data_IF_028222024182
#
_entry.id   IF_028222024182
#
_cell.length_a   1.000
_cell.length_b   1.000
_cell.length_c   1.000
_cell.angle_alpha   90.00
_cell.angle_beta   90.00
_cell.angle_gamma   90.00
#
_symmetry.space_group_name_H-M   'P 1'
#
loop_
_entity.id
_entity.type
_entity.pdbx_description
1 polymer ?
#
# COMPACT_ATOMS: atom_id res chain seq x y z
N UNK A 1 -9.42 -27.11 -0.43
CA UNK A 1 -10.25 -25.75 0.12
C UNK A 1 -11.34 -26.30 0.45
N UNK A 2 -11.54 -26.14 1.29
CA UNK A 2 -13.23 -26.59 1.75
C UNK A 2 -14.16 -26.08 1.03
N UNK A 3 -15.47 -26.36 1.54
CA UNK A 3 -16.38 -26.11 0.63
C UNK A 3 -17.53 -25.24 1.73
N UNK A 4 -17.15 -24.92 2.98
CA UNK A 4 -17.64 -24.15 3.76
C UNK A 4 -17.31 -22.90 3.30
N UNK A 5 -16.01 -23.30 3.26
CA UNK A 5 -15.56 -21.33 3.21
C UNK A 5 -15.42 -20.79 1.59
N UNK A 6 -15.75 -21.83 0.92
CA UNK A 6 -16.13 -20.92 -0.62
C UNK A 6 -17.55 -20.47 -0.27
N UNK A 7 -18.43 -21.48 0.03
CA UNK A 7 -19.71 -21.25 0.50
C UNK A 7 -19.54 -19.54 0.96
N UNK A 8 -19.28 -19.15 2.29
CA UNK A 8 -18.61 -17.99 2.83
C UNK A 8 -18.65 -16.85 2.16
N UNK A 9 -17.38 -17.36 1.35
CA UNK A 9 -16.49 -16.38 0.11
C UNK A 9 -17.65 -16.04 -0.47
N UNK A 10 -18.14 -16.55 -1.45
CA UNK A 10 -19.28 -16.13 -1.79
C UNK A 10 -20.52 -15.46 -1.60
N UNK A 11 -20.83 -15.93 0.02
CA UNK A 11 -21.87 -15.23 0.63
C UNK A 11 -21.59 -13.64 0.45
N UNK A 12 -20.65 -13.36 1.42
CA UNK A 12 -19.67 -12.19 1.48
C UNK A 12 -19.83 -11.47 0.58
N UNK A 13 -19.48 -12.36 -1.27
CA UNK A 13 -19.30 -11.24 -2.09
C UNK A 13 -21.10 -10.43 -2.23
N UNK A 14 -21.65 -11.52 -2.36
CA UNK A 14 -23.29 -11.20 -2.71
C UNK A 14 -23.84 -10.05 -2.00
N UNK A 15 -22.98 -9.34 -0.65
CA UNK A 15 -23.40 -8.29 0.14
C UNK A 15 -22.65 -7.14 -0.22
N UNK A 16 -21.86 -7.39 -1.38
CA UNK A 16 -21.01 -5.78 -1.29
C UNK A 16 -20.95 -5.60 -2.68
N UNK A 17 -21.79 -4.29 -3.06
CA UNK A 17 -21.53 -3.65 -4.45
C UNK A 17 -20.65 -2.40 -4.74
N UNK A 18 -19.92 -3.10 -5.75
CA UNK A 18 -18.50 -1.80 -5.65
C UNK A 18 -18.50 -1.78 -7.78
N UNK A 19 -18.22 -0.79 -7.97
CA UNK A 19 -18.62 -0.13 -8.84
C UNK A 19 -17.39 0.57 -9.65
N UNK A 20 -16.56 0.01 -10.06
CA UNK A 20 -15.07 0.59 -10.31
C UNK A 20 -15.03 0.53 -12.13
N UNK A 21 -15.31 2.34 -12.79
CA UNK A 21 -14.76 2.96 -13.64
C UNK A 21 -13.70 3.34 -14.26
N UNK A 22 -13.12 3.11 -15.27
CA UNK A 22 -11.57 3.82 -15.89
C UNK A 22 -12.41 5.77 -16.42
N UNK A 23 -11.80 5.97 -15.75
CA UNK A 23 -11.94 7.96 -15.81
C UNK A 23 -10.31 8.23 -16.79
N UNK A 24 -10.61 9.52 -17.05
CA UNK A 24 -9.21 10.11 -17.48
C UNK A 24 -8.59 10.56 -15.95
N UNK A 25 -7.04 10.32 -16.25
CA UNK A 25 -6.37 11.17 -15.15
C UNK A 25 -6.97 12.63 -15.01
N UNK A 26 -7.43 13.75 -16.06
CA UNK A 26 -7.38 15.06 -15.81
C UNK A 26 -8.93 14.61 -14.76
N UNK A 27 -10.13 13.71 -14.01
CA UNK A 27 -10.74 13.82 -14.04
C UNK A 27 -10.84 13.61 -11.99
N UNK A 28 -9.48 12.99 -12.35
CA UNK A 28 -9.69 12.39 -11.18
C UNK A 28 -9.55 13.58 -10.09
N UNK A 29 -10.36 13.39 -8.96
CA UNK A 29 -10.76 14.70 -8.16
C UNK A 29 -9.87 14.47 -6.99
N UNK A 30 -9.82 15.64 -6.15
CA UNK A 30 -8.35 15.82 -5.12
C UNK A 30 -7.21 15.15 -5.20
N UNK A 31 -6.51 15.13 -6.79
CA UNK A 31 -5.55 15.14 -7.41
C UNK A 31 -5.16 16.10 -7.67
N UNK A 32 -3.66 16.03 -8.10
CA UNK A 32 -2.64 17.15 -8.94
C UNK A 32 -1.58 17.17 -9.40
N UNK A 33 -1.45 17.26 -10.90
CA UNK A 33 -0.81 16.97 -11.35
C UNK A 33 0.20 17.90 -11.50
N UNK A 34 1.29 17.78 -11.28
CA UNK A 34 2.66 18.36 -10.80
C UNK A 34 3.91 18.61 -11.88
N UNK A 35 4.58 19.56 -11.72
CA UNK A 35 5.40 19.15 -12.91
C UNK A 35 6.44 18.16 -12.36
N UNK A 36 6.50 17.23 -11.26
CA UNK A 36 7.57 16.50 -10.79
C UNK A 36 6.61 15.27 -10.43
N UNK A 37 5.29 15.17 -10.41
CA UNK A 37 4.70 14.31 -9.41
C UNK A 37 3.53 14.28 -9.88
N UNK A 38 2.35 13.51 -9.74
CA UNK A 38 0.91 13.20 -9.41
C UNK A 38 0.81 12.94 -7.58
N UNK A 39 0.07 14.18 -7.13
CA UNK A 39 -0.59 13.95 -5.81
C UNK A 39 -1.48 13.84 -5.29
N UNK A 40 -2.04 13.63 -4.44
CA UNK A 40 -3.34 14.05 -3.53
C UNK A 40 -3.18 15.35 -2.74
N UNK A 41 -4.41 16.34 -2.83
CA UNK A 41 -4.86 17.12 -2.33
C UNK A 41 -3.56 17.14 -0.29
N UNK A 42 -4.46 16.45 0.03
CA UNK A 42 -3.86 16.05 1.65
C UNK A 42 -2.62 15.13 1.63
N UNK A 43 -2.06 15.72 0.85
CA UNK A 43 -0.86 14.24 0.69
C UNK A 43 -0.58 13.02 1.32
N UNK A 44 -1.84 12.28 1.28
CA UNK A 44 -2.07 11.38 1.75
C UNK A 44 -1.92 10.32 0.35
N UNK A 45 -2.01 8.76 0.98
CA UNK A 45 -1.89 7.51 0.00
C UNK A 45 -0.83 7.46 -0.72
N UNK A 46 -0.35 7.83 -1.72
CA UNK A 46 0.80 7.76 -2.98
C UNK A 46 1.12 9.04 -3.47
N UNK A 47 2.29 9.15 -4.12
CA UNK A 47 2.48 9.63 -4.81
C UNK A 47 2.83 9.21 -6.20
N UNK A 48 2.33 9.47 -7.78
CA UNK A 48 3.23 9.26 -8.96
C UNK A 48 4.11 10.10 -9.47
N UNK A 49 5.49 9.56 -9.22
CA UNK A 49 6.82 10.25 -9.43
C UNK A 49 7.50 9.38 -10.81
N UNK A 50 8.16 10.53 -11.26
CA UNK A 50 9.25 10.09 -12.75
C UNK A 50 10.81 9.36 -12.39
N UNK A 51 11.12 8.27 -12.85
CA UNK A 51 12.50 8.22 -12.32
C UNK A 51 13.38 8.13 -13.83
N UNK A 52 14.37 8.42 -13.51
CA UNK A 52 15.77 7.86 -13.92
C UNK A 52 16.10 6.79 -14.00
N UNK A 53 16.29 5.71 -14.30
CA UNK A 53 16.97 4.60 -14.42
C UNK A 53 18.21 4.21 -15.01
N UNK A 54 19.40 3.73 -14.55
CA UNK A 54 20.27 3.67 -15.39
C UNK A 54 20.99 1.94 -14.46
N UNK A 55 21.20 1.22 -15.26
CA UNK A 55 21.62 -0.02 -15.02
C UNK A 55 23.08 -0.58 -15.65
N UNK A 56 23.80 -1.58 -14.98
CA UNK A 56 24.70 -2.02 -15.85
C UNK A 56 24.29 -3.54 -16.44
N UNK A 57 24.62 -4.12 -16.92
CA UNK A 57 24.44 -5.34 -17.71
C UNK A 57 22.87 -5.90 -18.32
N UNK A 58 22.01 -4.28 -18.68
CA UNK A 58 20.90 -4.87 -19.55
C UNK A 58 20.81 -4.18 -20.89
N UNK A 59 20.57 -4.38 -21.93
CA UNK A 59 20.17 -3.85 -23.42
C UNK A 59 20.11 -2.79 -23.85
N UNK A 60 18.96 -2.13 -22.87
CA UNK A 60 18.56 -0.68 -22.49
C UNK A 60 19.45 -0.34 -21.20
N UNK A 61 20.40 0.44 -21.19
CA UNK A 61 21.45 0.84 -19.89
C UNK A 61 20.63 2.39 -19.52
N UNK A 62 19.35 2.77 -20.09
CA UNK A 62 19.26 4.29 -19.08
C UNK A 62 17.62 4.55 -20.27
N UNK A 63 16.58 4.69 -18.97
CA UNK A 63 15.01 4.99 -19.33
C UNK A 63 14.50 5.06 -18.42
N UNK A 64 13.17 5.85 -18.36
CA UNK A 64 12.29 6.82 -17.81
C UNK A 64 11.26 6.03 -17.30
N UNK A 65 10.86 6.04 -16.19
CA UNK A 65 9.55 5.28 -15.96
C UNK A 65 8.50 6.07 -14.70
N UNK A 66 7.18 5.72 -14.66
CA UNK A 66 6.19 6.42 -14.14
C UNK A 66 6.67 5.64 -12.27
N UNK A 67 7.00 5.71 -11.24
CA UNK A 67 6.96 4.36 -10.41
C UNK A 67 5.64 5.35 -9.37
N UNK A 68 5.05 4.35 -8.45
CA UNK A 68 4.57 4.50 -7.15
C UNK A 68 5.30 4.90 -5.90
N UNK A 69 4.75 5.87 -5.40
CA UNK A 69 5.54 6.41 -3.88
C UNK A 69 4.75 6.51 -2.96
N UNK A 70 4.67 5.37 -2.35
CA UNK A 70 4.06 5.50 -1.04
C UNK A 70 4.17 6.38 0.39
N UNK A 71 3.10 6.73 0.76
CA UNK A 71 3.15 7.89 1.76
C UNK A 71 3.13 7.61 3.37
N UNK A 72 4.18 6.34 3.34
CA UNK A 72 4.31 5.85 4.70
C UNK A 72 4.45 4.32 4.96
N UNK A 73 4.60 3.97 5.98
CA UNK A 73 5.18 2.27 5.88
C UNK A 73 3.87 1.88 6.18
N UNK A 74 3.74 1.02 5.07
CA UNK A 74 2.65 -0.15 5.21
C UNK A 74 2.45 -1.15 6.48
N UNK A 75 1.52 -1.41 6.92
CA UNK A 75 1.05 -2.57 8.15
C UNK A 75 0.13 -3.76 7.52
N UNK A 76 1.28 -4.69 7.29
CA UNK A 76 -0.07 -6.43 7.30
C UNK A 76 -0.14 -7.19 8.35
N UNK A 77 -0.67 -7.46 9.01
CA UNK A 77 -0.64 -8.53 10.02
C UNK A 77 -2.11 -9.18 10.01
N UNK A 78 -1.68 -10.66 10.74
CA UNK A 78 -3.07 -11.77 10.83
C UNK A 78 -2.89 -11.79 12.43
N UNK A 79 -3.88 -11.64 13.05
CA UNK A 79 -4.23 -12.29 14.51
C UNK A 79 -4.00 -13.28 14.47
N UNK A 80 -3.40 -14.45 15.28
CA UNK A 80 -3.07 -15.82 15.71
C UNK A 80 -3.75 -16.52 16.66
N UNK A 81 -4.74 -17.51 16.73
CA UNK A 81 -5.26 -18.21 17.61
C UNK A 81 -4.43 -19.95 17.54
N UNK A 82 -3.56 -20.11 18.43
CA UNK A 82 -2.97 -21.40 18.63
C UNK A 82 -4.42 -22.43 18.99
N UNK A 83 -4.02 -23.31 18.33
CA UNK A 83 -5.37 -24.74 18.99
C UNK A 83 -4.68 -25.55 18.79
N UNK A 84 -5.46 -27.06 19.74
CA UNK A 84 -4.79 -28.21 19.30
C UNK A 84 -4.22 -28.49 17.58
N UNK A 85 -5.09 -28.62 16.87
CA UNK A 85 -4.96 -28.83 15.21
C UNK A 85 -3.91 -27.36 14.80
N UNK A 86 -3.22 -26.42 15.11
CA UNK A 86 -1.84 -25.81 14.96
C UNK A 86 -2.19 -24.33 14.86
N UNK A 87 -2.05 -23.40 14.33
CA UNK A 87 -1.96 -22.02 14.11
C UNK A 87 -3.51 -21.51 13.09
N UNK A 88 -3.98 -21.10 13.91
CA UNK A 88 -5.21 -20.51 12.98
C UNK A 88 -4.79 -19.07 13.04
N UNK A 89 -5.51 -18.58 11.64
CA UNK A 89 -5.21 -17.00 11.61
C UNK A 89 -6.68 -16.09 11.30
N UNK A 90 -7.00 -14.89 12.11
CA UNK A 90 -8.06 -14.38 11.15
C UNK A 90 -7.67 -13.69 10.29
N UNK A 91 -7.91 -14.14 9.37
CA UNK A 91 -8.33 -13.49 7.98
C UNK A 91 -9.43 -12.37 7.43
N UNK A 92 -9.37 -11.41 7.02
CA UNK A 92 -10.30 -10.39 6.88
C UNK A 92 -10.48 -10.47 5.59
N UNK A 93 -12.47 -10.22 5.28
CA UNK A 93 -12.50 -10.04 3.42
C UNK A 93 -12.31 -8.25 3.74
N UNK A 94 -12.14 -8.34 2.22
CA UNK A 94 -11.62 -6.78 1.92
C UNK A 94 -12.23 -6.69 0.37
N UNK A 95 -12.33 -5.10 0.34
CA UNK A 95 -12.90 -4.66 -1.40
C UNK A 95 -11.98 -3.40 -1.45
N UNK A 96 -11.05 -4.13 -2.65
CA UNK A 96 -10.23 -2.74 -3.56
C UNK A 96 -10.54 -2.20 -4.01
N UNK A 97 -10.75 -1.27 -4.78
CA UNK A 97 -11.45 -0.47 -6.09
C UNK A 97 -10.33 -1.15 -6.82
N UNK A 98 -9.12 -1.85 -6.97
CA UNK A 98 -8.56 -2.21 -8.25
C UNK A 98 -8.51 -4.09 -7.90
N UNK A 99 -9.26 -4.57 -7.25
CA UNK A 99 -9.60 -5.73 -7.31
C UNK A 99 -10.85 -6.41 -8.33
N UNK A 100 -10.00 -7.32 -9.05
CA UNK A 100 -10.65 -7.88 -10.12
C UNK A 100 -12.27 -8.63 -9.40
N UNK A 101 -11.58 -9.13 -8.61
CA UNK A 101 -12.69 -9.73 -7.75
C UNK A 101 -13.28 -8.66 -6.65
N UNK A 102 -14.40 -8.76 -6.47
CA UNK A 102 -15.50 -7.97 -5.28
C UNK A 102 -15.02 -7.75 -3.86
N UNK A 103 -14.41 -9.22 -3.83
CA UNK A 103 -13.80 -9.61 -2.28
C UNK A 103 -13.01 -10.09 -2.14
N UNK A 104 -11.64 -10.01 -2.03
CA UNK A 104 -10.28 -10.58 -1.49
C UNK A 104 -9.90 -10.67 -0.13
N UNK A 105 -9.48 -11.91 0.26
CA UNK A 105 -9.19 -12.39 1.65
C UNK A 105 -7.63 -11.85 1.82
N UNK A 106 -7.90 -11.06 3.06
CA UNK A 106 -6.58 -10.47 3.66
C UNK A 106 -6.27 -10.52 5.21
N UNK A 107 -5.12 -10.13 5.42
CA UNK A 107 -4.85 -10.29 6.97
C UNK A 107 -5.82 -9.21 7.66
N UNK A 108 -5.70 -9.37 8.63
CA UNK A 108 -6.67 -8.96 9.59
C UNK A 108 -6.60 -7.53 10.10
N UNK A 109 -5.23 -7.00 9.86
CA UNK A 109 -5.11 -5.58 9.38
C UNK A 109 -4.19 -5.51 8.44
N UNK A 110 -4.60 -4.48 7.34
CA UNK A 110 -4.01 -4.20 6.48
C UNK A 110 -4.04 -2.81 6.25
N UNK A 111 -3.29 -1.16 6.45
CA UNK A 111 -3.13 -0.32 6.18
C UNK A 111 -1.92 0.28 6.41
N UNK A 112 -1.82 1.59 5.76
CA UNK A 112 -0.33 2.43 6.00
C UNK A 112 -1.28 3.65 7.09
N UNK A 113 -0.76 3.67 8.38
CA UNK A 113 -1.41 4.54 9.18
C UNK A 113 -1.38 5.59 9.03
N UNK A 114 -0.27 6.54 8.00
CA UNK A 114 -0.49 7.99 7.88
C UNK A 114 -1.14 8.57 6.53
N UNK A 115 -2.06 7.17 6.04
CA UNK A 115 -3.69 7.84 5.73
C UNK A 115 -4.33 7.85 6.31
N UNK A 116 -4.44 7.31 7.66
CA UNK A 116 -5.73 7.76 8.54
C UNK A 116 -5.42 8.91 9.82
N UNK A 117 -4.07 9.18 9.85
CA UNK A 117 -4.07 10.45 10.27
C UNK A 117 -4.61 11.92 10.05
N UNK A 118 -4.95 11.64 8.65
CA UNK A 118 -5.64 12.88 8.44
C UNK A 118 -7.45 12.88 8.64
N UNK A 119 -7.60 11.86 8.98
CA UNK A 119 -9.21 11.66 9.13
C UNK A 119 -9.59 11.34 10.70
N UNK A 120 -10.57 12.51 11.16
CA UNK A 120 -11.11 12.30 12.49
C UNK A 120 -11.38 11.32 13.02
N UNK A 121 -11.10 10.38 14.39
CA UNK A 121 -11.66 9.75 14.67
C UNK A 121 -11.84 8.14 13.97
N UNK A 122 -11.43 8.11 13.07
CA UNK A 122 -11.02 6.50 12.55
C UNK A 122 -10.26 5.53 12.84
N UNK A 123 -10.59 4.20 13.06
CA UNK A 123 -10.34 3.64 13.95
C UNK A 123 -8.70 3.02 13.55
N UNK A 124 -7.54 3.86 14.32
CA UNK A 124 -6.34 4.12 14.17
C UNK A 124 -5.58 2.45 14.12
N UNK A 125 -5.17 1.91 12.60
CA UNK A 125 -4.25 0.62 12.32
C UNK A 125 -3.16 0.70 13.77
N UNK A 126 -2.48 1.76 14.09
CA UNK A 126 -1.83 1.60 15.28
C UNK A 126 -2.24 1.16 16.45
N UNK A 127 -3.87 1.03 16.80
CA UNK A 127 -3.92 0.69 18.12
C UNK A 127 -3.70 -0.80 18.07
N UNK A 128 -3.96 -1.67 17.00
CA UNK A 128 -4.53 -3.43 16.79
C UNK A 128 -2.59 -3.63 17.42
N UNK A 129 -1.64 -3.00 16.69
CA UNK A 129 -0.25 -3.06 16.78
C UNK A 129 0.47 -3.05 17.78
N UNK A 130 -0.07 -1.78 18.47
CA UNK A 130 0.83 -0.93 20.20
C UNK A 130 0.26 -2.45 21.33
N UNK A 131 -0.51 -2.83 21.43
CA UNK A 131 -1.45 -4.03 22.05
C UNK A 131 -0.47 -5.43 21.63
N UNK A 132 0.71 -5.66 21.01
CA UNK A 132 1.24 -6.43 20.76
C UNK A 132 3.03 -6.25 20.49
N UNK A 133 3.19 -5.28 21.26
CA UNK A 133 4.91 -5.26 21.75
C UNK A 133 5.39 -6.09 22.34
N UNK A 134 6.87 -6.07 22.48
CA UNK A 134 7.32 -6.98 23.82
C UNK A 134 7.52 -6.67 25.14
N UNK A 135 7.12 -7.78 26.02
CA UNK A 135 6.94 -7.71 27.24
C UNK A 135 7.40 -6.57 27.59
N UNK A 136 6.59 -5.43 28.31
CA UNK A 136 7.32 -4.54 29.64
C UNK A 136 6.58 -5.80 30.71
N UNK A 137 7.47 -5.67 31.86
CA UNK A 137 7.25 -6.46 32.77
C UNK A 137 6.86 -5.45 33.90
N UNK A 138 5.74 -4.92 34.24
CA UNK A 138 5.43 -3.83 35.34
C UNK A 138 4.30 -4.06 36.32
N UNK A 139 4.43 -4.28 37.27
CA UNK A 139 3.13 -5.14 38.45
C UNK A 139 1.88 -4.09 38.50
N UNK A 140 0.94 -4.05 37.47
CA UNK A 140 -0.46 -4.23 38.49
C UNK A 140 -1.77 -4.06 37.12
N UNK A 141 -2.35 -5.08 37.59
CA UNK A 141 -3.44 -5.94 36.69
C UNK A 141 -4.16 -5.32 36.06
N UNK A 142 -4.38 -5.45 34.59
CA UNK A 142 -4.96 -6.24 33.72
C UNK A 142 -4.69 -7.03 32.81
N UNK A 143 -5.06 -8.37 33.05
CA UNK A 143 -4.51 -9.14 32.18
C UNK A 143 -5.25 -9.52 30.43
N UNK A 144 -4.53 -9.29 29.69
CA UNK A 144 -4.89 -9.23 28.70
C UNK A 144 -3.77 -9.84 27.94
N UNK A 145 -3.44 -10.74 27.63
CA UNK A 145 -2.56 -11.90 27.26
C UNK A 145 -2.47 -11.90 25.11
N UNK A 146 -1.31 -10.74 24.58
CA UNK A 146 -1.47 -11.16 23.20
C UNK A 146 -0.66 -12.15 23.02
N UNK A 147 -1.02 -13.25 22.52
CA UNK A 147 -0.15 -14.49 21.96
C UNK A 147 0.34 -13.70 20.38
N UNK A 148 0.49 -13.02 19.94
CA UNK A 148 1.95 -12.79 18.90
C UNK A 148 0.89 -13.03 18.16
N UNK A 149 0.98 -11.48 17.65
CA UNK A 149 0.39 -11.00 15.65
C UNK A 149 2.10 -11.43 15.63
N UNK A 150 2.01 -11.81 13.81
CA UNK A 150 3.00 -11.66 12.85
C UNK A 150 2.84 -10.43 12.04
N UNK A 151 3.79 -9.97 12.27
CA UNK A 151 3.76 -8.34 11.66
C UNK A 151 4.73 -8.26 10.80
N UNK A 152 4.26 -8.08 9.61
CA UNK A 152 5.42 -7.37 8.50
C UNK A 152 5.00 -6.19 8.09
N UNK A 153 6.46 -5.72 8.01
CA UNK A 153 6.47 -3.92 7.81
C UNK A 153 7.11 -4.33 6.25
N UNK A 154 6.24 -3.59 5.69
CA UNK A 154 6.96 -3.21 4.12
C UNK A 154 7.34 -2.14 3.89
N UNK A 155 8.48 -1.75 4.02
CA UNK A 155 8.99 -0.30 3.69
C UNK A 155 8.88 -0.38 2.22
N UNK A 156 8.29 0.34 1.83
CA UNK A 156 8.38 1.15 0.45
C UNK A 156 9.72 1.48 0.40
N UNK A 157 10.72 0.30 -0.20
CA UNK A 157 12.07 1.72 -0.27
C UNK A 157 12.69 0.38 -1.87
N UNK A 158 12.22 0.66 -3.01
CA UNK A 158 12.83 0.03 -3.99
C UNK A 158 14.22 1.20 -3.90
N UNK A 159 15.13 0.73 -3.00
CA UNK A 159 16.60 0.84 -3.19
C UNK A 159 17.26 0.02 -4.29
N UNK A 160 17.25 0.89 -5.57
CA UNK A 160 18.42 0.65 -6.67
C UNK A 160 19.60 0.92 -6.18
N UNK A 161 20.30 0.42 -5.44
CA UNK A 161 21.73 -0.07 -5.07
C UNK A 161 22.59 0.53 -5.65
N UNK A 162 23.06 1.93 -6.18
CA UNK A 162 23.49 2.78 -7.33
C UNK A 162 23.89 4.09 -7.03
N UNK A 163 25.10 4.38 -5.90
CA UNK A 163 24.76 5.84 -5.51
C UNK A 163 25.63 6.69 -6.72
N UNK A 164 24.80 7.68 -7.06
CA UNK A 164 24.60 9.18 -7.01
C UNK A 164 23.17 9.98 -6.96
N UNK A 165 23.22 10.86 -6.73
CA UNK A 165 21.89 11.74 -6.61
C UNK A 165 22.13 12.51 -7.51
N UNK A 166 21.36 13.07 -8.51
CA UNK A 166 21.60 13.85 -8.82
C UNK A 166 19.92 14.98 -9.11
N UNK A 167 19.96 16.02 -9.04
CA UNK A 167 18.79 16.90 -8.84
C UNK A 167 18.43 17.10 -10.62
N UNK A 168 17.49 16.97 -11.00
CA UNK A 168 16.75 18.01 -12.18
C UNK A 168 16.58 19.17 -11.73
N UNK A 169 17.55 19.28 -13.28
CA UNK A 169 17.63 20.63 -13.43
C UNK A 169 16.74 20.92 -14.95
N UNK A 170 15.40 21.79 -15.10
CA UNK A 170 14.96 22.19 -16.29
C UNK A 170 15.66 23.30 -17.22
N UNK A 171 16.60 22.04 -18.18
CA UNK A 171 16.86 22.76 -19.26
C UNK A 171 17.30 22.05 -19.74
N UNK A 172 17.08 21.26 -21.22
CA UNK A 172 17.34 21.30 -22.15
C UNK A 172 16.52 21.55 -23.75
N UNK A 173 16.58 21.85 -24.76
CA UNK A 173 15.95 22.78 -25.43
C UNK A 173 15.64 21.79 -26.29
N UNK A 174 13.97 21.99 -27.44
CA UNK A 174 13.58 21.27 -27.99
C UNK A 174 14.59 20.49 -29.58
N UNK A 175 14.60 19.84 -29.69
CA UNK A 175 15.09 19.74 -31.23
C UNK A 175 14.03 20.16 -32.21
N UNK A 176 14.79 21.16 -33.21
CA UNK A 176 13.97 21.61 -34.35
C UNK A 176 13.00 20.75 -34.99
N UNK A 177 11.67 20.92 -34.94
CA UNK A 177 11.27 20.16 -36.96
C UNK A 177 11.83 20.53 -37.90
N UNK A 178 12.33 19.74 -38.36
CA UNK A 178 12.93 19.49 -39.73
C UNK A 178 11.46 19.17 -40.71
N UNK A 179 11.55 20.61 -41.48
CA UNK A 179 10.83 20.31 -42.44
C UNK A 179 11.48 19.70 -43.96
N UNK A 180 10.93 18.80 -44.53
CA UNK A 180 11.10 18.67 -45.65
C UNK A 180 10.81 17.37 -46.03
N UNK A 181 9.35 17.53 -47.49
CA UNK A 181 9.43 17.69 -49.03
C UNK A 181 9.36 16.14 -49.27
#
# INVERSE_FOLDING_TARGET
MSTELLSWITDARSHHDVIAERIALSQVTRWKVLHDRITHDDGAFFDIIAVDVTTEGREVRNWTQPLLSPRGVGVAAFLVRRTADGPQVLASTRVEGGSADVLELGPTVQCTPENYAVLPGAPRCRSWITCCGPRRTGPSSTRCSPRRAAVSTTPATVTCSSRHRRTWSPTHPRPPLGRGE
#
